data_IF_509737754788
#
_entry.id   IF_509737754788
#
_cell.length_a   1.000
_cell.length_b   1.000
_cell.length_c   1.000
_cell.angle_alpha   90.00
_cell.angle_beta   90.00
_cell.angle_gamma   90.00
#
_symmetry.space_group_name_H-M   'P 1'
#
loop_
_entity.id
_entity.type
_entity.pdbx_description
1 polymer ?
#
# COMPACT_ATOMS: atom_id res chain seq x y z
N UNK A 1 -54.70 7.89 11.39
CA UNK A 1 -53.85 8.75 12.73
C UNK A 1 -52.96 8.17 12.77
N UNK A 2 -51.67 8.71 12.12
CA UNK A 2 -50.58 9.01 11.85
C UNK A 2 -50.10 9.75 10.78
N UNK A 3 -49.89 11.87 11.20
CA UNK A 3 -49.46 12.55 10.19
C UNK A 3 -47.50 12.24 10.33
N UNK A 4 -46.78 11.76 9.93
CA UNK A 4 -45.30 11.53 10.02
C UNK A 4 -44.94 13.09 9.89
N UNK A 5 -44.72 13.85 11.17
CA UNK A 5 -43.95 15.07 11.56
C UNK A 5 -42.90 14.98 10.78
N UNK A 6 -42.61 15.17 9.88
CA UNK A 6 -41.20 15.55 9.54
C UNK A 6 -40.22 16.58 10.18
N UNK A 7 -39.43 16.88 10.91
CA UNK A 7 -38.65 17.47 11.72
C UNK A 7 -38.11 18.74 10.67
N UNK A 8 -38.55 20.01 11.22
CA UNK A 8 -37.84 21.07 10.68
C UNK A 8 -36.91 21.30 10.25
N UNK A 9 -35.62 20.87 10.81
CA UNK A 9 -34.28 20.32 10.94
C UNK A 9 -33.74 19.47 9.67
N UNK A 10 -34.81 18.42 9.14
CA UNK A 10 -34.54 17.68 8.13
C UNK A 10 -35.09 18.51 7.12
N UNK A 11 -35.83 19.51 6.83
CA UNK A 11 -35.99 20.20 6.05
C UNK A 11 -35.11 21.24 5.70
N UNK A 12 -34.55 21.94 6.66
CA UNK A 12 -33.45 22.91 6.57
C UNK A 12 -32.15 22.04 5.82
N UNK A 13 -31.68 21.00 6.24
CA UNK A 13 -30.68 20.07 5.60
C UNK A 13 -30.89 19.55 4.12
N UNK A 14 -32.47 19.47 3.89
CA UNK A 14 -32.75 19.15 2.57
C UNK A 14 -32.25 20.44 1.62
N UNK A 15 -32.75 21.91 1.77
CA UNK A 15 -32.33 22.62 1.27
C UNK A 15 -30.73 23.45 1.32
N UNK A 16 -29.91 22.91 1.94
CA UNK A 16 -28.53 23.20 2.70
C UNK A 16 -27.81 22.22 1.22
N UNK A 17 -28.43 20.98 1.45
CA UNK A 17 -28.26 19.87 0.75
C UNK A 17 -28.45 20.50 -0.98
N UNK A 18 -29.52 20.69 -1.60
CA UNK A 18 -29.97 21.16 -2.90
C UNK A 18 -29.07 22.36 -3.38
N UNK A 19 -28.98 23.23 -2.44
CA UNK A 19 -28.12 24.46 -2.73
C UNK A 19 -26.36 24.34 -3.02
N UNK A 20 -25.82 23.26 -2.17
CA UNK A 20 -24.34 22.84 -2.52
C UNK A 20 -24.83 21.88 -3.85
N UNK A 21 -25.64 21.34 -4.24
CA UNK A 21 -25.88 20.61 -5.06
C UNK A 21 -25.68 21.50 -6.27
N UNK A 22 -26.83 22.31 -6.21
CA UNK A 22 -26.92 23.68 -7.38
C UNK A 22 -25.62 24.64 -7.75
N UNK A 23 -24.87 24.71 -6.69
CA UNK A 23 -23.67 25.49 -6.82
C UNK A 23 -22.31 24.56 -7.26
N UNK A 24 -22.76 23.16 -6.70
CA UNK A 24 -21.60 22.34 -7.34
C UNK A 24 -21.79 22.22 -9.13
N UNK A 25 -23.54 22.48 -9.68
CA UNK A 25 -23.63 21.90 -10.96
C UNK A 25 -23.10 22.98 -11.32
N UNK A 26 -23.25 24.20 -11.26
CA UNK A 26 -23.16 25.91 -11.66
C UNK A 26 -21.29 25.62 -11.87
N UNK A 27 -20.50 24.89 -11.03
CA UNK A 27 -18.92 24.85 -10.94
C UNK A 27 -18.58 23.64 -11.77
N UNK A 28 -19.54 22.93 -12.11
CA UNK A 28 -19.12 21.37 -13.29
C UNK A 28 -18.04 21.66 -14.45
N UNK A 29 -17.90 22.63 -15.01
CA UNK A 29 -17.27 22.77 -15.95
C UNK A 29 -16.25 22.83 -15.67
N UNK A 30 -15.68 24.10 -14.89
CA UNK A 30 -14.47 24.44 -13.43
C UNK A 30 -13.90 23.12 -13.42
N UNK A 31 -14.71 22.17 -12.51
CA UNK A 31 -13.96 20.69 -11.81
C UNK A 31 -13.29 19.85 -13.27
N UNK A 32 -14.81 20.07 -14.54
CA UNK A 32 -14.06 19.13 -15.75
C UNK A 32 -13.10 19.42 -16.37
N UNK A 33 -13.08 20.86 -16.30
CA UNK A 33 -11.77 21.61 -17.01
C UNK A 33 -10.01 21.32 -16.38
N UNK A 34 -10.28 21.45 -14.98
CA UNK A 34 -9.35 21.08 -13.75
C UNK A 34 -8.86 19.53 -13.92
N UNK A 35 -9.88 18.62 -14.13
CA UNK A 35 -9.66 17.12 -14.17
C UNK A 35 -8.83 16.88 -15.39
N UNK A 36 -9.74 17.73 -16.72
CA UNK A 36 -9.16 17.49 -17.83
C UNK A 36 -7.67 17.58 -18.56
N UNK A 37 -7.46 18.85 -17.33
CA UNK A 37 -5.43 19.16 -17.64
C UNK A 37 -4.73 18.02 -16.36
N UNK A 38 -5.52 17.94 -15.32
CA UNK A 38 -4.67 17.23 -14.52
C UNK A 38 -4.54 15.59 -14.97
N UNK A 39 -5.51 15.11 -15.79
CA UNK A 39 -5.50 13.88 -16.24
C UNK A 39 -4.48 14.01 -17.61
N UNK A 40 -4.90 15.25 -18.36
CA UNK A 40 -4.01 15.42 -19.80
C UNK A 40 -2.49 15.73 -19.14
N UNK A 41 -2.01 16.16 -18.09
CA UNK A 41 -0.93 16.29 -17.65
C UNK A 41 -0.24 15.32 -16.53
N UNK A 42 -1.09 14.42 -16.48
CA UNK A 42 -0.55 12.97 -15.65
C UNK A 42 -0.81 12.04 -17.26
N UNK A 43 -1.69 11.82 -17.89
CA UNK A 43 -0.77 11.00 -18.85
C UNK A 43 -0.04 11.11 -19.86
N UNK A 44 0.24 12.29 -20.22
CA UNK A 44 1.34 13.21 -20.97
C UNK A 44 2.33 12.74 -20.57
N UNK A 45 2.60 13.03 -19.10
CA UNK A 45 4.01 12.65 -18.05
C UNK A 45 3.99 11.10 -18.09
N UNK A 46 3.19 10.52 -18.03
CA UNK A 46 3.39 8.94 -17.41
C UNK A 46 3.21 7.92 -19.11
N UNK A 47 2.24 8.27 -19.69
CA UNK A 47 2.40 7.80 -21.15
C UNK A 47 3.27 7.44 -21.31
N UNK A 48 4.66 8.10 -21.56
CA UNK A 48 6.14 7.52 -21.90
C UNK A 48 6.56 6.37 -21.18
N UNK A 49 6.53 6.41 -19.83
CA UNK A 49 7.07 5.35 -18.25
C UNK A 49 6.33 4.37 -18.95
N UNK A 50 4.87 4.25 -18.89
CA UNK A 50 3.89 3.01 -18.73
C UNK A 50 4.76 2.19 -20.27
N UNK A 51 4.25 2.94 -21.57
CA UNK A 51 4.32 2.37 -22.42
C UNK A 51 6.20 1.58 -22.73
N UNK A 52 6.99 2.55 -22.02
CA UNK A 52 8.49 1.37 -21.77
C UNK A 52 8.48 0.30 -20.77
N UNK A 53 7.61 0.73 -19.61
CA UNK A 53 7.41 -0.25 -18.89
C UNK A 53 6.49 -1.55 -19.72
N UNK A 54 5.31 -1.64 -20.36
CA UNK A 54 4.64 -2.83 -21.36
C UNK A 54 5.64 -3.02 -22.46
N UNK A 55 6.76 -2.11 -22.99
CA UNK A 55 8.08 -3.09 -23.56
C UNK A 55 8.47 -3.89 -23.10
N UNK A 56 9.11 -3.55 -21.75
CA UNK A 56 9.69 -4.14 -20.90
C UNK A 56 9.01 -5.45 -20.54
N UNK A 57 7.59 -5.43 -20.31
CA UNK A 57 6.98 -6.47 -19.89
C UNK A 57 7.07 -7.50 -21.61
N UNK A 58 6.72 -7.21 -21.84
CA UNK A 58 7.05 -8.14 -23.48
C UNK A 58 8.18 -8.88 -24.08
N UNK A 59 9.07 -8.09 -23.82
CA UNK A 59 10.40 -8.74 -23.61
C UNK A 59 11.12 -9.37 -22.54
N UNK A 60 10.17 -9.61 -21.66
CA UNK A 60 10.21 -10.57 -20.53
C UNK A 60 9.74 -11.96 -21.08
N UNK A 61 10.43 -13.44 -20.98
CA UNK A 61 9.74 -14.57 -21.10
C UNK A 61 8.96 -14.86 -20.79
N UNK A 62 7.62 -14.86 -19.88
CA UNK A 62 7.02 -14.92 -18.82
C UNK A 62 6.97 -16.73 -18.78
N UNK A 63 7.12 -17.52 -19.99
CA UNK A 63 7.56 -18.84 -20.16
C UNK A 63 8.33 -19.88 -19.06
N UNK A 64 9.21 -18.99 -18.45
CA UNK A 64 10.35 -19.11 -17.61
C UNK A 64 10.27 -19.87 -16.41
N UNK A 65 10.14 -20.87 -15.59
CA UNK A 65 9.69 -21.64 -14.86
C UNK A 65 10.23 -20.95 -13.42
N UNK A 66 11.35 -20.23 -13.61
CA UNK A 66 11.75 -19.45 -12.44
C UNK A 66 11.64 -18.26 -12.20
N UNK A 67 10.61 -17.47 -13.36
CA UNK A 67 9.85 -16.47 -13.58
C UNK A 67 8.49 -16.80 -12.57
N UNK A 68 8.00 -17.90 -13.10
CA UNK A 68 6.78 -18.01 -12.51
C UNK A 68 7.13 -18.62 -11.00
N UNK A 69 8.00 -19.20 -10.41
CA UNK A 69 8.06 -19.60 -9.69
C UNK A 69 7.86 -18.38 -8.37
N UNK A 70 9.17 -17.25 -8.96
CA UNK A 70 9.43 -16.02 -8.44
C UNK A 70 8.01 -15.11 -7.78
N UNK A 71 7.45 -15.19 -9.17
CA UNK A 71 5.38 -14.33 -8.95
C UNK A 71 4.60 -15.33 -7.68
N UNK A 72 4.73 -16.51 -8.21
CA UNK A 72 4.19 -17.61 -6.81
C UNK A 72 4.58 -17.33 -5.95
N UNK A 73 5.48 -17.31 -5.15
CA UNK A 73 6.71 -16.50 -3.71
C UNK A 73 5.83 -15.00 -3.50
N UNK A 74 5.83 -13.97 -4.51
CA UNK A 74 5.11 -13.33 -4.32
C UNK A 74 3.97 -13.01 -3.77
N UNK A 75 2.89 -14.21 -4.41
CA UNK A 75 1.64 -14.18 -3.98
C UNK A 75 1.05 -14.62 -2.92
N UNK A 76 2.10 -15.62 -2.67
CA UNK A 76 2.13 -16.76 -1.44
C UNK A 76 2.63 -15.55 -0.40
N UNK A 77 3.32 -14.91 -0.43
CA UNK A 77 3.98 -13.76 0.38
C UNK A 77 2.58 -12.71 0.77
N UNK A 78 2.08 -12.46 -0.13
CA UNK A 78 1.35 -11.05 0.21
C UNK A 78 -0.23 -12.11 0.75
N UNK A 79 -0.22 -13.52 0.52
CA UNK A 79 -1.35 -14.10 1.27
C UNK A 79 -1.42 -14.25 2.55
N UNK A 80 0.06 -14.46 3.05
CA UNK A 80 0.79 -14.94 4.30
C UNK A 80 0.75 -13.67 4.71
N UNK A 81 1.33 -12.59 4.48
CA UNK A 81 0.66 -11.39 4.97
C UNK A 81 -0.72 -10.73 5.06
N UNK A 82 -1.45 -10.87 4.54
CA UNK A 82 -3.13 -10.78 4.69
C UNK A 82 -3.27 -11.44 6.04
N UNK A 83 -3.28 -12.93 6.02
CA UNK A 83 -3.61 -14.23 6.96
C UNK A 83 -3.35 -13.67 8.41
N UNK A 84 -1.73 -12.97 8.34
CA UNK A 84 -1.26 -12.77 9.85
C UNK A 84 -1.32 -11.31 9.80
N UNK A 85 -2.42 -10.56 9.60
CA UNK A 85 -2.33 -8.96 9.75
C UNK A 85 -3.21 -8.89 11.32
N UNK A 86 -3.65 -10.10 12.19
CA UNK A 86 -3.74 -9.96 13.85
C UNK A 86 -2.54 -10.50 14.40
N UNK A 87 -1.40 -10.91 14.01
CA UNK A 87 -0.41 -11.38 14.85
C UNK A 87 0.77 -10.15 14.63
N UNK A 88 0.91 -9.13 15.19
CA UNK A 88 1.94 -7.77 15.46
C UNK A 88 3.32 -9.09 15.12
N UNK A 89 3.43 -9.53 16.47
CA UNK A 89 5.51 -10.16 16.50
C UNK A 89 5.03 -10.87 15.26
N UNK A 90 4.46 -11.28 14.32
CA UNK A 90 4.47 -12.13 12.93
C UNK A 90 4.95 -11.52 11.72
N UNK A 91 3.87 -10.31 11.96
CA UNK A 91 4.22 -8.93 10.72
C UNK A 91 5.42 -8.57 10.80
N UNK A 92 5.75 -8.11 12.62
CA UNK A 92 7.65 -7.35 12.65
C UNK A 92 8.33 -8.56 11.93
N UNK A 93 8.41 -9.70 12.09
CA UNK A 93 9.49 -10.65 11.63
C UNK A 93 9.19 -10.70 10.12
N UNK A 94 8.13 -10.68 9.66
CA UNK A 94 7.70 -10.84 7.99
C UNK A 94 8.22 -9.04 7.51
N UNK A 95 7.95 -8.42 7.96
CA UNK A 95 8.55 -7.04 7.69
C UNK A 95 10.23 -6.86 7.45
N UNK A 96 10.95 -7.43 8.73
CA UNK A 96 12.29 -7.33 8.85
C UNK A 96 12.78 -8.29 7.50
N UNK A 97 11.96 -9.09 7.41
CA UNK A 97 11.96 -10.80 6.05
C UNK A 97 11.91 -9.73 4.49
N UNK A 98 11.25 -8.91 4.60
CA UNK A 98 11.17 -8.22 3.06
C UNK A 98 11.73 -7.17 3.37
N UNK A 99 12.04 -6.05 4.41
CA UNK A 99 13.34 -5.10 3.90
C UNK A 99 14.65 -5.94 3.87
N UNK A 100 14.74 -7.08 4.24
CA UNK A 100 15.80 -7.90 4.21
C UNK A 100 16.28 -8.17 2.72
N UNK A 101 15.29 -8.22 2.21
CA UNK A 101 14.85 -9.13 0.69
C UNK A 101 15.46 -7.68 -0.56
N UNK A 102 14.50 -7.04 0.00
CA UNK A 102 15.05 -5.32 -0.85
C UNK A 102 15.97 -5.01 -0.57
N UNK A 103 16.87 -5.00 0.25
CA UNK A 103 18.24 -4.65 0.35
C UNK A 103 19.22 -5.74 -0.08
N UNK A 104 18.96 -7.01 -0.42
CA UNK A 104 19.90 -7.84 -0.71
C UNK A 104 19.48 -7.59 -2.21
N UNK A 105 18.69 -7.05 -3.02
CA UNK A 105 18.75 -7.04 -4.36
C UNK A 105 19.35 -6.73 -5.16
N UNK A 106 20.48 -5.81 -5.24
CA UNK A 106 21.83 -5.39 -5.88
C UNK A 106 22.43 -6.44 -5.85
N UNK A 107 22.70 -7.51 -4.41
CA UNK A 107 23.51 -8.49 -4.61
C UNK A 107 23.26 -9.70 -5.11
N UNK A 108 21.58 -9.83 -5.21
CA UNK A 108 21.23 -10.95 -5.57
C UNK A 108 21.02 -10.73 -7.42
N UNK A 109 21.15 -9.24 -7.83
CA UNK A 109 21.49 -8.70 -8.96
C UNK A 109 22.58 -9.46 -9.95
N UNK A 110 23.69 -9.29 -9.24
CA UNK A 110 25.07 -9.42 -9.42
C UNK A 110 25.06 -11.21 -9.43
N UNK A 111 24.69 -11.77 -8.56
CA UNK A 111 25.05 -13.02 -8.02
C UNK A 111 23.93 -13.89 -9.52
N UNK A 112 23.00 -13.59 -9.95
CA UNK A 112 22.26 -14.16 -10.58
C UNK A 112 22.16 -13.81 -11.90
N UNK A 113 22.98 -12.91 -12.27
CA UNK A 113 23.55 -12.24 -13.40
C UNK A 113 25.01 -13.20 -13.89
N UNK A 114 25.74 -13.24 -13.35
CA UNK A 114 26.97 -13.95 -12.57
C UNK A 114 26.32 -15.78 -13.62
N UNK A 115 25.20 -16.29 -13.24
CA UNK A 115 24.66 -17.77 -12.96
C UNK A 115 23.52 -17.93 -13.75
N UNK A 116 23.19 -16.79 -14.88
CA UNK A 116 22.28 -17.05 -15.45
C UNK A 116 21.79 -18.03 -16.23
N UNK A 117 23.11 -18.52 -17.06
CA UNK A 117 23.05 -19.40 -17.58
C UNK A 117 23.10 -20.89 -17.24
N UNK A 118 22.32 -21.54 -16.11
CA UNK A 118 22.34 -22.46 -14.96
C UNK A 118 20.87 -22.25 -14.92
N UNK A 119 19.78 -21.28 -15.00
CA UNK A 119 18.45 -21.29 -14.85
C UNK A 119 17.71 -20.92 -15.68
N UNK A 120 18.42 -19.69 -16.76
CA UNK A 120 17.67 -18.67 -17.55
C UNK A 120 18.21 -18.90 -19.13
N UNK A 121 17.14 -18.96 -19.88
CA UNK A 121 17.31 -19.04 -21.21
C UNK A 121 18.27 -17.46 -21.92
N UNK A 122 17.79 -16.49 -21.10
CA UNK A 122 18.44 -15.26 -21.28
C UNK A 122 19.00 -14.38 -20.00
N UNK A 123 20.00 -13.37 -20.17
CA UNK A 123 20.64 -12.60 -19.10
C UNK A 123 19.77 -11.72 -18.99
N UNK A 124 18.55 -11.81 -17.91
CA UNK A 124 17.48 -10.73 -17.24
C UNK A 124 18.35 -9.35 -16.50
N UNK A 125 19.77 -9.54 -16.01
CA UNK A 125 20.10 -9.52 -14.87
C UNK A 125 21.21 -8.06 -15.48
N UNK A 126 20.90 -6.82 -15.60
CA UNK A 126 21.29 -5.29 -16.36
C UNK A 126 21.95 -4.98 -14.98
N UNK A 127 23.23 -4.16 -15.20
CA UNK A 127 24.28 -3.40 -14.43
C UNK A 127 23.27 -2.38 -14.05
N UNK A 128 22.35 -1.66 -14.15
CA UNK A 128 21.40 -1.17 -13.66
C UNK A 128 20.38 -1.42 -12.51
N UNK A 129 20.57 -2.78 -12.27
CA UNK A 129 19.42 -3.38 -11.61
C UNK A 129 17.87 -3.06 -11.94
N UNK A 130 17.28 -2.81 -13.55
CA UNK A 130 16.04 -2.59 -13.31
C UNK A 130 15.34 -3.71 -13.19
N UNK A 131 15.61 -4.64 -13.75
CA UNK A 131 15.01 -5.91 -13.52
C UNK A 131 14.76 -6.07 -12.34
N UNK A 132 15.43 -6.60 -11.58
CA UNK A 132 15.33 -7.40 -10.19
C UNK A 132 14.36 -5.87 -9.34
N UNK A 133 14.82 -4.44 -9.56
CA UNK A 133 13.98 -3.87 -9.01
C UNK A 133 12.83 -3.63 -9.17
N UNK A 134 11.53 -3.81 -10.30
CA UNK A 134 10.83 -4.23 -10.77
C UNK A 134 9.99 -5.57 -10.32
N UNK A 135 11.07 -6.71 -10.76
CA UNK A 135 10.29 -8.00 -10.63
C UNK A 135 10.45 -8.35 -8.97
N UNK A 136 11.81 -8.33 -7.92
CA UNK A 136 11.63 -8.71 -7.06
C UNK A 136 11.38 -7.04 -5.99
N UNK A 137 12.31 -5.89 -5.96
CA UNK A 137 11.87 -5.19 -5.07
C UNK A 137 10.19 -4.34 -4.94
N UNK A 138 9.98 -4.07 -6.31
CA UNK A 138 8.59 -3.58 -6.51
C UNK A 138 7.48 -3.97 -5.90
N UNK A 139 6.92 -5.63 -6.05
CA UNK A 139 6.36 -5.97 -5.38
C UNK A 139 6.30 -6.25 -3.53
N UNK A 140 8.06 -6.70 -3.56
CA UNK A 140 8.16 -6.62 -1.80
C UNK A 140 8.02 -5.00 -1.16
N UNK A 141 8.17 -4.17 -1.90
CA UNK A 141 7.94 -2.81 -1.57
C UNK A 141 6.37 -2.60 -1.12
N UNK A 142 5.81 -2.85 -2.07
CA UNK A 142 4.22 -2.65 -1.87
C UNK A 142 3.74 -3.81 -0.76
N UNK A 143 4.23 -4.99 -0.59
CA UNK A 143 3.87 -5.99 0.43
C UNK A 143 4.41 -5.54 1.65
N UNK A 144 5.49 -4.63 1.84
CA UNK A 144 6.36 -3.95 3.07
C UNK A 144 5.60 -2.97 3.36
N UNK A 145 5.02 -1.65 2.32
CA UNK A 145 4.18 -0.91 2.91
C UNK A 145 2.52 -1.43 3.81
N UNK A 146 2.19 -2.44 2.94
CA UNK A 146 1.05 -2.87 3.60
C UNK A 146 1.20 -3.64 5.30
N UNK A 147 2.25 -4.19 5.22
CA UNK A 147 2.37 -4.96 6.72
C UNK A 147 3.05 -3.44 7.47
N UNK A 148 3.89 -2.23 6.93
CA UNK A 148 4.06 -0.84 7.87
C UNK A 148 2.57 -0.02 8.04
N UNK A 149 1.70 -0.36 7.23
CA UNK A 149 0.11 0.59 7.10
C UNK A 149 -0.52 -0.36 8.64
N UNK A 150 -0.35 -1.72 8.17
CA UNK A 150 -0.65 -2.60 9.50
C UNK A 150 -0.42 -2.58 10.59
N UNK A 151 0.92 -2.33 10.86
CA UNK A 151 1.59 -2.64 12.37
C UNK A 151 1.76 -1.57 12.34
N UNK A 152 1.80 0.22 11.89
CA UNK A 152 1.62 1.01 12.57
C UNK A 152 0.21 1.59 13.54
N UNK A 153 -0.53 1.18 12.73
CA UNK A 153 -2.33 1.69 13.22
C UNK A 153 -2.77 0.15 14.66
N UNK A 154 -1.92 -0.45 14.54
CA UNK A 154 -1.23 -2.05 15.67
C UNK A 154 -0.69 -0.96 16.84
N UNK A 155 0.36 -0.55 16.33
CA UNK A 155 1.57 -0.23 17.41
C UNK A 155 0.56 1.31 18.38
N UNK A 156 0.19 2.18 17.48
CA UNK A 156 -1.01 3.38 17.75
C UNK A 156 -1.70 3.09 18.85
N UNK A 157 -2.53 1.53 18.51
CA UNK A 157 -3.84 1.31 19.37
C UNK A 157 -2.49 1.05 20.72
N UNK A 158 -1.63 -0.30 20.77
CA UNK A 158 -1.37 -0.85 21.85
C UNK A 158 -0.63 0.39 22.94
N UNK A 159 0.07 1.85 21.92
CA UNK A 159 1.02 2.26 22.78
C UNK A 159 -0.09 3.30 23.71
N UNK A 160 -1.44 3.66 22.84
CA UNK A 160 -2.64 4.25 23.88
C UNK A 160 -3.30 3.26 24.70
N UNK A 161 -3.37 1.67 24.83
CA UNK A 161 -4.03 1.11 25.08
C UNK A 161 -2.82 1.20 26.45
N UNK A 162 -1.36 1.12 26.67
CA UNK A 162 -0.18 0.98 27.36
C UNK A 162 -0.24 2.02 28.27
N UNK A 163 -0.57 3.18 27.47
CA UNK A 163 -0.57 4.48 28.21
C UNK A 163 -1.39 4.77 28.75
N UNK A 164 -2.85 4.23 28.75
CA UNK A 164 -4.04 4.68 29.68
C UNK A 164 -3.81 3.22 30.94
N UNK A 165 -3.46 2.37 30.59
CA UNK A 165 -2.72 0.95 31.38
C UNK A 165 -2.10 1.82 32.55
N UNK A 166 -0.72 2.62 32.21
CA UNK A 166 0.14 3.32 33.10
C UNK A 166 -0.51 3.95 33.62
N UNK A 167 -1.00 5.08 33.61
CA UNK A 167 -2.02 6.05 34.16
C UNK A 167 -3.04 5.67 34.91
N UNK A 168 -3.64 4.39 34.52
CA UNK A 168 -4.45 3.57 35.60
C UNK A 168 -3.67 2.84 36.90
N UNK A 169 -2.58 2.42 36.71
CA UNK A 169 -1.51 1.90 37.90
C UNK A 169 -1.05 3.08 38.52
N UNK A 170 -0.54 4.34 38.27
CA UNK A 170 0.04 5.20 38.37
C UNK A 170 -0.91 6.11 39.78
N UNK A 171 -2.13 6.05 39.15
CA UNK A 171 -3.79 6.69 40.20
C UNK A 171 -3.59 5.64 41.22
N UNK A 172 -3.68 4.15 41.18
CA UNK A 172 -3.98 3.12 42.22
C UNK A 172 -2.78 3.31 43.39
N UNK A 173 -1.42 3.52 43.02
CA UNK A 173 -0.50 3.73 43.50
C UNK A 173 -0.49 5.51 44.24
N UNK A 174 -1.00 6.09 43.95
CA UNK A 174 -1.48 7.63 44.93
C UNK A 174 -2.46 7.53 45.58
N UNK A 175 -3.44 6.60 44.79
CA UNK A 175 -4.54 6.59 46.22
C UNK A 175 -4.00 5.18 47.37
N UNK A 176 -3.47 4.73 47.20
CA UNK A 176 -2.49 3.80 48.36
C UNK A 176 -1.89 4.34 49.06
N UNK A 177 -1.09 5.46 48.89
CA UNK A 177 -0.23 6.35 49.57
C UNK A 177 -1.13 7.15 50.94
N UNK A 178 -1.80 7.97 50.40
CA UNK A 178 -2.73 8.82 51.50
C UNK A 178 -3.85 7.98 51.93
N UNK A 179 -4.23 6.64 52.04
CA UNK A 179 -4.69 5.94 53.19
C UNK A 179 -3.06 5.24 53.89
#
# INVERSE_FOLDING_TARGET
MAASSSSPAAAAVGRAVEEVRSALNEHADVVAELFGRVSTELRGGFGPAVDSFVGFFHAVDWKEPWLIGMISFHAILLLVTIISRRNINFQLILSAFTFSGVFLAEKLNTFLGQNWKSFSSQNYFDPQGLFISVMWSGPLLLITILILVNTLVTLCMLMVRWKRAELKHRAREARSKQE
#
